data_IF_959937406320
#
_entry.id   IF_959937406320
#
_cell.length_a   1.000
_cell.length_b   1.000
_cell.length_c   1.000
_cell.angle_alpha   90.00
_cell.angle_beta   90.00
_cell.angle_gamma   90.00
#
_symmetry.space_group_name_H-M   'P 1'
#
loop_
_entity.id
_entity.type
_entity.pdbx_description
1 polymer ?
#
# COMPACT_ATOMS: atom_id res chain seq x y z
N UNK A 1 23.75 -7.25 36.87
CA UNK A 1 22.77 -6.12 36.38
C UNK A 1 23.83 -6.00 34.72
N UNK A 2 21.92 -6.18 34.39
CA UNK A 2 22.07 -6.33 32.54
C UNK A 2 20.73 -5.68 32.38
N UNK A 3 20.81 -4.67 31.70
CA UNK A 3 19.73 -4.29 31.26
C UNK A 3 19.11 -4.39 29.96
N UNK A 4 18.51 -5.42 30.09
CA UNK A 4 17.80 -6.02 28.55
C UNK A 4 16.68 -4.84 28.24
N UNK A 5 17.46 -3.63 26.74
CA UNK A 5 16.89 -2.95 26.51
C UNK A 5 16.05 -4.14 25.20
N UNK A 6 14.86 -4.05 25.59
CA UNK A 6 13.56 -3.76 24.97
C UNK A 6 13.19 -2.85 23.80
N UNK A 7 13.32 -3.07 22.44
CA UNK A 7 12.57 -1.91 21.85
C UNK A 7 11.08 -2.46 21.92
N UNK A 8 11.08 -0.78 22.46
CA UNK A 8 9.71 -0.40 22.56
C UNK A 8 8.94 -0.63 21.76
N UNK A 9 7.86 -1.05 21.10
CA UNK A 9 7.09 -1.56 20.30
C UNK A 9 6.57 0.06 20.31
N UNK A 10 7.31 1.42 19.60
CA UNK A 10 6.06 2.60 19.29
C UNK A 10 5.17 2.51 18.49
N UNK A 11 4.00 2.29 19.25
CA UNK A 11 2.99 2.60 19.17
C UNK A 11 2.96 3.02 16.93
N UNK A 12 2.82 1.87 16.24
CA UNK A 12 2.36 2.66 14.62
C UNK A 12 1.08 2.39 14.85
N UNK A 13 0.13 3.41 15.33
CA UNK A 13 -1.20 3.98 14.67
C UNK A 13 -0.96 4.69 13.39
N UNK A 14 -0.11 3.86 12.76
CA UNK A 14 -0.39 4.09 11.21
C UNK A 14 -1.56 3.01 10.76
N UNK A 15 -2.44 3.39 10.42
CA UNK A 15 -3.68 2.06 9.52
C UNK A 15 -2.36 2.18 8.71
N UNK A 16 -2.20 0.54 8.54
CA UNK A 16 -1.53 -0.18 8.03
C UNK A 16 -2.48 -0.05 6.63
N UNK A 17 -1.73 0.56 5.34
CA UNK A 17 -2.21 0.71 4.11
C UNK A 17 -1.97 -0.79 3.38
N UNK A 18 -3.49 -0.99 3.40
CA UNK A 18 -3.55 -2.39 3.00
C UNK A 18 -3.53 -2.51 0.99
N UNK A 19 -3.26 -3.52 0.18
CA UNK A 19 -3.51 -3.27 -1.14
C UNK A 19 -4.37 -4.30 -1.30
N UNK A 20 -5.41 -4.60 -1.72
CA UNK A 20 -6.01 -6.22 -1.96
C UNK A 20 -6.22 -6.14 -3.42
N UNK A 21 -5.55 -7.66 -4.26
CA UNK A 21 -5.63 -7.75 -5.18
C UNK A 21 -6.93 -8.40 -5.38
N UNK A 22 -8.11 -7.61 -6.52
CA UNK A 22 -9.47 -7.92 -6.62
C UNK A 22 -9.75 -9.35 -7.09
N UNK A 23 -8.58 -9.74 -8.15
CA UNK A 23 -8.71 -11.65 -8.62
C UNK A 23 -8.48 -12.13 -7.90
N UNK A 24 -7.48 -12.49 -7.09
CA UNK A 24 -7.15 -13.58 -6.05
C UNK A 24 -7.56 -13.30 -4.57
N UNK A 25 -7.89 -11.76 -4.12
CA UNK A 25 -8.06 -11.24 -2.44
C UNK A 25 -6.58 -11.21 -1.95
N UNK A 26 -5.18 -11.61 -2.23
CA UNK A 26 -4.11 -11.77 -1.59
C UNK A 26 -4.20 -9.96 -1.23
N UNK A 27 -3.55 -9.94 0.10
CA UNK A 27 -3.65 -8.59 0.80
C UNK A 27 -2.17 -8.35 0.85
N UNK A 28 -1.49 -7.36 0.74
CA UNK A 28 -0.11 -6.52 0.37
C UNK A 28 -0.32 -5.14 1.46
N UNK A 29 0.97 -5.17 1.80
CA UNK A 29 1.43 -3.84 2.66
C UNK A 29 1.90 -2.89 1.91
N UNK A 30 1.28 -1.68 1.63
CA UNK A 30 1.98 -0.93 0.57
C UNK A 30 2.89 -0.72 0.52
N UNK A 31 4.11 0.03 1.85
CA UNK A 31 5.41 -0.85 1.53
C UNK A 31 6.26 -1.69 0.59
N UNK A 32 5.39 -2.85 0.59
CA UNK A 32 6.05 -4.43 -0.03
C UNK A 32 5.77 -3.98 -1.02
N UNK A 33 4.63 -3.31 -1.88
CA UNK A 33 4.62 -3.25 -3.78
C UNK A 33 4.45 -1.82 -3.54
N UNK A 34 5.64 -1.69 -4.79
CA UNK A 34 5.68 -0.49 -5.67
C UNK A 34 4.15 -0.19 -6.59
N UNK A 35 4.14 0.88 -6.42
CA UNK A 35 3.08 1.63 -7.46
C UNK A 35 3.32 2.02 -8.74
N UNK A 36 2.83 1.79 -9.65
CA UNK A 36 3.35 1.81 -11.11
C UNK A 36 2.35 2.91 -11.57
N UNK A 37 2.70 3.77 -12.54
CA UNK A 37 2.18 4.60 -13.35
C UNK A 37 2.59 4.00 -14.91
N UNK A 38 1.15 4.66 -15.67
CA UNK A 38 1.32 4.32 -17.27
C UNK A 38 0.02 5.26 -17.96
N UNK A 39 -0.15 5.43 -19.09
CA UNK A 39 -1.08 6.38 -19.53
C UNK A 39 -2.24 6.02 -18.99
N UNK A 40 -2.67 4.76 -19.03
CA UNK A 40 -4.11 4.43 -17.93
C UNK A 40 -4.26 4.73 -16.21
N UNK A 41 -3.12 5.48 -16.17
CA UNK A 41 -2.97 5.71 -14.72
C UNK A 41 -2.12 5.09 -13.42
N UNK A 42 -2.17 4.90 -12.23
CA UNK A 42 -1.99 4.47 -11.25
C UNK A 42 -2.24 2.67 -11.34
N UNK A 43 -1.50 1.73 -10.95
CA UNK A 43 -1.80 0.89 -10.80
C UNK A 43 -0.32 -0.20 -9.73
N UNK A 44 -1.12 -1.60 -9.47
CA UNK A 44 0.18 -2.33 -8.88
C UNK A 44 -0.02 -3.44 -10.09
N UNK A 45 0.79 -4.42 -10.13
CA UNK A 45 0.78 -5.42 -10.68
C UNK A 45 0.62 -6.86 -9.04
N UNK A 46 -0.06 -7.80 -8.85
CA UNK A 46 -0.32 -8.53 -7.75
C UNK A 46 0.81 -9.94 -7.92
N UNK A 47 1.59 -10.12 -7.07
CA UNK A 47 2.88 -11.06 -7.50
C UNK A 47 2.39 -12.64 -7.17
N UNK A 48 1.23 -12.71 -6.84
CA UNK A 48 0.75 -13.77 -6.41
C UNK A 48 -0.10 -14.57 -7.71
N UNK A 49 -0.82 -13.40 -8.65
CA UNK A 49 -1.30 -13.94 -9.90
C UNK A 49 -1.01 -13.34 -10.69
N UNK A 50 -0.57 -12.04 -11.31
CA UNK A 50 0.07 -11.37 -12.09
C UNK A 50 -1.02 -10.24 -12.46
N UNK A 51 -2.36 -10.18 -11.25
CA UNK A 51 -3.34 -9.41 -12.29
C UNK A 51 -3.27 -7.96 -11.58
N UNK A 52 -3.30 -7.15 -12.78
CA UNK A 52 -3.62 -5.25 -12.64
C UNK A 52 -4.42 -5.25 -11.80
N UNK A 53 -4.00 -4.27 -10.67
CA UNK A 53 -4.70 -3.69 -9.77
C UNK A 53 -4.73 -1.87 -10.36
N UNK A 54 -6.22 -1.70 -10.35
CA UNK A 54 -5.80 -0.18 -10.00
C UNK A 54 -6.18 0.76 -9.60
N UNK A 55 -5.65 2.04 -9.35
CA UNK A 55 -5.13 2.37 -8.20
C UNK A 55 -5.52 3.93 -8.64
N UNK A 56 -5.92 4.59 -7.63
CA UNK A 56 -6.78 6.32 -7.88
C UNK A 56 -5.82 7.30 -7.20
N UNK A 57 -5.16 8.03 -7.76
CA UNK A 57 -4.72 9.15 -6.99
C UNK A 57 -5.92 10.12 -6.33
N UNK A 58 -5.88 10.61 -5.73
CA UNK A 58 -6.61 11.30 -4.73
C UNK A 58 -6.33 13.06 -4.28
N UNK A 59 -4.89 13.12 -5.19
CA UNK A 59 -4.57 14.22 -4.60
C UNK A 59 -2.95 13.85 -4.33
N UNK A 60 -2.46 15.36 -4.40
CA UNK A 60 -0.87 15.14 -3.53
C UNK A 60 -1.04 15.30 -2.34
N UNK A 61 -0.59 14.61 -1.32
CA UNK A 61 -0.20 14.67 0.50
C UNK A 61 0.38 15.73 0.52
N UNK A 62 0.20 16.57 1.90
CA UNK A 62 1.68 17.50 2.70
C UNK A 62 2.39 17.78 2.18
N UNK A 63 3.47 16.48 1.45
CA UNK A 63 4.83 16.84 1.06
C UNK A 63 4.72 16.55 -0.77
N UNK A 64 3.80 17.31 -1.22
CA UNK A 64 3.51 16.94 -2.79
C UNK A 64 3.27 15.66 -3.49
N UNK A 65 3.01 14.23 -2.67
CA UNK A 65 3.08 13.09 -3.11
C UNK A 65 2.31 12.43 -3.43
N UNK A 66 1.50 11.96 -4.98
CA UNK A 66 0.36 11.03 -4.97
C UNK A 66 -0.07 10.31 -3.96
N UNK A 67 -1.07 11.04 -3.74
CA UNK A 67 -2.16 9.97 -2.73
C UNK A 67 -2.98 8.59 -3.23
N UNK A 68 -2.08 7.44 -3.36
CA UNK A 68 -2.76 6.80 -3.94
C UNK A 68 -3.82 5.94 -3.20
N UNK A 69 -4.64 5.65 -2.98
CA UNK A 69 -5.95 4.81 -2.76
C UNK A 69 -6.51 3.50 -3.94
N UNK A 70 -6.81 2.48 -3.19
CA UNK A 70 -7.61 1.52 -4.39
C UNK A 70 -8.52 1.93 -3.69
N UNK A 71 -9.85 2.26 -4.65
CA UNK A 71 -11.46 2.16 -4.45
C UNK A 71 -11.71 0.64 -4.67
N UNK A 72 -12.59 0.24 -3.49
CA UNK A 72 -13.35 -1.05 -3.92
C UNK A 72 -14.40 0.07 -5.30
N UNK A 73 -14.19 -1.00 -6.41
CA UNK A 73 -14.79 -0.41 -7.61
C UNK A 73 -16.17 -1.47 -6.99
N UNK A 74 -17.29 -0.19 -7.09
CA UNK A 74 -18.64 -0.99 -6.66
C UNK A 74 -19.53 -1.89 -7.46
#
# INVERSE_FOLDING_TARGET
>A
MYAIIVPSMTQLSGSVRLWTCRNCNARFVFDEIEAQTDESGFFFICRDCDYRNRLVNVGPDATGRPQLIQRDDE
#
